data_IF_554021203063
#
_entry.id   IF_554021203063
#
_cell.length_a   1.000
_cell.length_b   1.000
_cell.length_c   1.000
_cell.angle_alpha   90.00
_cell.angle_beta   90.00
_cell.angle_gamma   90.00
#
_symmetry.space_group_name_H-M   'P 1'
#
loop_
_entity.id
_entity.type
_entity.pdbx_description
1 polymer ?
#
# COMPACT_ATOMS: atom_id res chain seq x y z
N UNK A 1 -14.02 -94.02 -14.62
CA UNK A 1 -13.98 -92.37 -14.72
C UNK A 1 -15.17 -91.80 -13.58
N UNK A 2 -15.31 -91.77 -12.50
CA UNK A 2 -16.32 -91.03 -11.67
C UNK A 2 -16.39 -89.73 -11.73
N UNK A 3 -16.85 -88.61 -11.88
CA UNK A 3 -16.87 -87.64 -10.89
C UNK A 3 -17.56 -87.81 -10.08
N UNK A 4 -16.99 -87.11 -8.94
CA UNK A 4 -17.52 -86.58 -7.63
C UNK A 4 -18.11 -85.35 -7.58
N UNK A 5 -19.20 -85.33 -7.53
CA UNK A 5 -20.41 -83.98 -7.19
C UNK A 5 -20.03 -83.62 -5.70
N UNK A 6 -20.15 -82.36 -5.77
CA UNK A 6 -19.65 -81.73 -4.51
C UNK A 6 -20.73 -80.93 -4.24
N UNK A 7 -21.66 -81.04 -3.59
CA UNK A 7 -22.57 -80.08 -2.68
C UNK A 7 -22.06 -79.09 -2.29
N UNK A 8 -22.63 -78.24 -3.11
CA UNK A 8 -22.28 -76.97 -2.87
C UNK A 8 -23.71 -76.63 -1.26
N UNK A 9 -22.54 -76.70 -0.30
CA UNK A 9 -23.24 -76.50 0.95
C UNK A 9 -24.06 -74.41 0.77
N UNK A 10 -25.29 -74.52 1.40
CA UNK A 10 -26.29 -73.27 1.60
C UNK A 10 -25.17 -72.22 1.60
N UNK A 11 -25.41 -71.23 0.60
CA UNK A 11 -24.31 -70.03 0.53
C UNK A 11 -24.66 -69.50 2.06
N UNK A 12 -23.17 -69.67 2.87
CA UNK A 12 -22.83 -68.64 3.27
C UNK A 12 -23.33 -67.39 3.07
N UNK A 13 -23.69 -66.37 4.25
CA UNK A 13 -24.47 -65.23 3.95
C UNK A 13 -22.58 -64.25 4.52
N UNK A 14 -22.61 -64.13 2.87
CA UNK A 14 -21.38 -63.14 3.54
C UNK A 14 -21.72 -62.07 3.94
N UNK A 15 -20.77 -61.70 4.94
CA UNK A 15 -21.60 -60.80 6.34
C UNK A 15 -22.50 -59.12 6.22
N UNK A 16 -23.89 -60.02 6.76
CA UNK A 16 -24.61 -58.72 6.83
C UNK A 16 -23.67 -57.50 7.46
N UNK A 17 -23.72 -56.75 7.13
CA UNK A 17 -22.90 -54.93 7.68
C UNK A 17 -23.77 -54.46 8.89
N UNK A 18 -23.32 -55.29 10.01
CA UNK A 18 -24.34 -54.74 11.21
C UNK A 18 -23.65 -52.79 11.25
N UNK A 19 -24.18 -51.92 10.80
CA UNK A 19 -24.28 -50.30 11.52
C UNK A 19 -24.86 -50.55 12.56
N UNK A 20 -23.71 -50.37 13.74
CA UNK A 20 -23.88 -49.85 14.90
C UNK A 20 -23.33 -48.61 15.30
N UNK A 21 -24.36 -47.70 16.16
CA UNK A 21 -24.39 -46.54 16.44
C UNK A 21 -23.95 -46.13 17.64
N UNK A 22 -22.60 -45.83 18.12
CA UNK A 22 -21.95 -45.39 19.54
C UNK A 22 -23.42 -44.98 20.06
N UNK A 23 -23.75 -45.20 20.76
CA UNK A 23 -25.42 -44.62 21.85
C UNK A 23 -24.82 -43.28 22.43
N UNK A 24 -23.52 -42.87 23.09
CA UNK A 24 -23.24 -41.78 23.39
C UNK A 24 -23.29 -41.12 22.52
N UNK A 25 -22.68 -40.95 21.40
CA UNK A 25 -22.34 -40.27 20.31
C UNK A 25 -24.02 -39.72 19.61
N UNK A 26 -24.86 -40.48 19.53
CA UNK A 26 -26.64 -40.86 19.39
C UNK A 26 -26.89 -39.53 20.21
N UNK A 27 -26.84 -40.29 21.38
CA UNK A 27 -27.36 -39.63 22.78
C UNK A 27 -27.01 -37.66 22.79
N UNK A 28 -25.41 -37.55 22.26
CA UNK A 28 -24.72 -36.24 22.38
C UNK A 28 -25.18 -35.37 21.33
N UNK A 29 -25.19 -36.60 19.92
CA UNK A 29 -25.88 -35.71 18.86
C UNK A 29 -27.65 -35.22 19.15
N UNK A 30 -28.32 -36.17 19.72
CA UNK A 30 -29.97 -35.75 19.66
C UNK A 30 -29.86 -34.99 21.17
N UNK A 31 -29.05 -34.55 22.04
CA UNK A 31 -29.47 -33.46 23.19
C UNK A 31 -28.74 -32.48 23.22
N UNK A 32 -27.38 -32.40 22.43
CA UNK A 32 -26.03 -31.69 22.25
C UNK A 32 -26.74 -30.27 21.28
N UNK A 33 -28.00 -29.93 20.97
CA UNK A 33 -28.39 -29.04 20.35
C UNK A 33 -28.40 -27.37 20.72
N UNK A 34 -27.84 -27.72 22.26
CA UNK A 34 -27.63 -26.12 22.32
C UNK A 34 -25.97 -26.10 22.47
N UNK A 35 -25.15 -26.67 23.18
CA UNK A 35 -23.72 -26.90 22.49
C UNK A 35 -23.81 -26.82 20.97
N UNK A 36 -24.20 -26.94 20.23
CA UNK A 36 -23.92 -26.94 18.71
C UNK A 36 -24.14 -25.65 18.11
N UNK A 37 -24.95 -25.25 18.97
CA UNK A 37 -25.79 -23.86 18.63
C UNK A 37 -24.84 -22.28 19.65
N UNK A 38 -24.25 -22.94 20.90
CA UNK A 38 -23.25 -22.02 20.92
C UNK A 38 -22.14 -22.17 20.23
N UNK A 39 -21.70 -23.04 20.19
CA UNK A 39 -20.54 -23.48 19.27
C UNK A 39 -20.12 -22.73 17.68
N UNK A 40 -21.20 -23.15 16.87
CA UNK A 40 -21.83 -22.24 15.77
C UNK A 40 -21.53 -20.72 16.28
N UNK A 41 -21.83 -20.14 17.25
CA UNK A 41 -22.17 -18.43 17.48
C UNK A 41 -20.98 -18.12 17.83
N UNK A 42 -19.99 -19.38 18.51
CA UNK A 42 -18.50 -19.08 19.11
C UNK A 42 -17.94 -19.04 17.57
N UNK A 43 -18.29 -20.02 16.71
CA UNK A 43 -17.31 -19.68 15.59
C UNK A 43 -17.00 -18.71 14.40
N UNK A 44 -18.96 -18.32 14.48
CA UNK A 44 -18.81 -16.75 13.67
C UNK A 44 -18.20 -15.86 14.39
N UNK A 45 -18.70 -15.81 15.63
CA UNK A 45 -17.99 -14.52 16.51
C UNK A 45 -16.26 -14.49 16.06
N UNK A 46 -15.81 -15.93 16.52
CA UNK A 46 -14.30 -15.93 16.20
C UNK A 46 -13.91 -15.57 14.53
N UNK A 47 -14.07 -16.02 14.15
CA UNK A 47 -14.04 -15.45 12.67
C UNK A 47 -14.40 -14.29 12.07
N UNK A 48 -15.68 -13.55 12.64
CA UNK A 48 -15.26 -11.87 12.88
C UNK A 48 -14.54 -10.99 13.36
N UNK A 49 -13.82 -11.98 14.63
CA UNK A 49 -12.59 -11.59 15.22
C UNK A 49 -11.46 -11.19 14.38
N UNK A 50 -11.34 -12.56 13.80
CA UNK A 50 -10.22 -12.56 13.35
C UNK A 50 -9.79 -11.91 11.58
N UNK A 51 -10.80 -11.42 11.05
CA UNK A 51 -11.30 -10.92 9.91
C UNK A 51 -10.84 -9.11 10.51
N UNK A 52 -11.50 -8.47 11.98
CA UNK A 52 -11.11 -7.52 12.42
C UNK A 52 -9.52 -7.57 12.37
N UNK A 53 -9.43 -8.55 13.19
CA UNK A 53 -7.23 -8.23 13.14
C UNK A 53 -6.69 -8.17 12.48
N UNK A 54 -7.46 -8.99 10.96
CA UNK A 54 -6.48 -8.87 9.80
C UNK A 54 -6.39 -8.00 8.83
N UNK A 55 -7.78 -7.35 9.24
CA UNK A 55 -7.59 -5.81 8.84
C UNK A 55 -7.11 -4.77 9.13
N UNK A 56 -7.04 -4.66 10.75
CA UNK A 56 -6.16 -3.99 12.00
C UNK A 56 -4.42 -4.02 11.42
N UNK A 57 -4.44 -5.33 11.47
CA UNK A 57 -2.47 -5.66 10.83
C UNK A 57 -2.52 -5.26 9.36
N UNK A 58 -3.34 -5.48 8.63
CA UNK A 58 -2.87 -4.86 6.96
C UNK A 58 -2.94 -3.21 6.90
N UNK A 59 -3.64 -2.29 7.92
CA UNK A 59 -3.67 -1.20 7.69
C UNK A 59 -2.37 -0.66 8.67
N UNK A 60 -1.55 -1.31 9.62
CA UNK A 60 -0.59 -0.69 9.95
C UNK A 60 0.28 -0.80 9.23
N UNK A 61 0.76 -2.23 8.47
CA UNK A 61 1.58 -2.84 8.10
C UNK A 61 1.70 -1.50 6.33
N UNK A 62 0.60 -1.38 5.93
CA UNK A 62 0.31 -0.36 4.97
C UNK A 62 1.24 0.82 5.43
N UNK A 63 0.58 1.51 6.40
CA UNK A 63 0.97 2.93 7.51
C UNK A 63 2.67 2.83 7.23
N UNK A 64 3.21 1.24 7.66
CA UNK A 64 4.52 1.23 8.10
C UNK A 64 5.63 1.03 6.77
N UNK A 65 4.66 0.51 5.69
CA UNK A 65 5.33 0.39 4.67
C UNK A 65 5.66 1.89 3.94
N UNK A 66 4.24 2.75 4.05
CA UNK A 66 4.43 4.37 3.62
C UNK A 66 5.70 4.74 3.97
N UNK A 67 5.48 4.89 5.44
CA UNK A 67 6.02 5.33 6.28
C UNK A 67 8.04 5.55 5.90
N UNK A 68 8.09 3.85 5.31
CA UNK A 68 9.50 3.25 5.06
C UNK A 68 9.72 4.05 4.13
N UNK A 69 9.13 3.68 2.93
CA UNK A 69 9.06 4.41 1.55
C UNK A 69 9.44 6.34 1.65
N UNK A 70 8.62 7.15 2.75
CA UNK A 70 9.02 8.34 2.48
C UNK A 70 10.42 8.46 3.00
N UNK A 71 11.04 7.31 3.80
CA UNK A 71 12.23 7.62 4.49
C UNK A 71 13.37 7.31 2.84
N UNK A 72 13.30 5.83 2.78
CA UNK A 72 13.91 5.95 1.79
C UNK A 72 13.67 7.05 0.49
N UNK A 73 12.41 7.19 -0.17
CA UNK A 73 12.83 8.46 -1.19
C UNK A 73 13.47 9.60 -0.61
N UNK A 74 13.63 9.72 0.78
CA UNK A 74 14.10 10.87 1.37
C UNK A 74 15.73 10.74 1.38
N UNK A 75 16.40 9.77 1.53
CA UNK A 75 17.78 9.12 1.00
C UNK A 75 18.09 9.17 0.08
N UNK A 76 17.12 8.70 -0.99
CA UNK A 76 17.89 8.80 -2.25
C UNK A 76 17.72 10.23 -2.64
N UNK A 77 16.93 11.21 -2.25
CA UNK A 77 17.09 12.43 -3.26
C UNK A 77 18.37 13.11 -2.35
N UNK A 78 19.18 12.96 -1.15
CA UNK A 78 20.37 12.96 -0.83
C UNK A 78 21.49 12.28 -1.34
N UNK A 79 21.22 10.89 -1.11
CA UNK A 79 22.30 10.39 -2.63
C UNK A 79 22.59 11.20 -3.92
N UNK A 80 21.32 11.22 -4.90
CA UNK A 80 21.36 12.12 -5.54
C UNK A 80 21.86 13.33 -5.65
N UNK A 81 21.43 14.03 -4.37
CA UNK A 81 22.21 15.71 -4.43
C UNK A 81 23.72 15.48 -4.17
N UNK A 82 24.16 14.84 -3.17
CA UNK A 82 25.80 14.36 -3.27
C UNK A 82 26.58 13.86 -4.70
N UNK A 83 25.57 13.20 -5.27
CA UNK A 83 26.10 12.50 -7.25
C UNK A 83 26.46 13.79 -8.15
N UNK A 84 25.44 15.11 -7.53
CA UNK A 84 25.65 16.25 -8.28
C UNK A 84 26.37 17.26 -8.18
N UNK A 85 26.75 17.20 -6.73
CA UNK A 85 27.85 18.00 -6.05
C UNK A 85 29.48 17.39 -6.60
N UNK A 86 29.16 16.26 -6.31
CA UNK A 86 30.71 15.21 -7.15
C UNK A 86 30.62 15.66 -8.33
N UNK A 87 29.77 15.79 -9.19
CA UNK A 87 29.79 15.68 -10.42
C UNK A 87 30.08 16.61 -10.89
N UNK A 88 29.15 18.38 -10.08
CA UNK A 88 29.58 19.94 -10.53
C UNK A 88 31.31 19.71 -9.95
N UNK A 89 31.81 19.53 -9.14
CA UNK A 89 32.93 19.61 -8.41
C UNK A 89 34.11 18.99 -9.28
N UNK A 90 33.99 17.97 -9.75
CA UNK A 90 34.81 17.12 -10.77
C UNK A 90 35.20 18.13 -11.50
N UNK A 91 33.79 18.67 -12.52
CA UNK A 91 33.74 19.93 -13.61
C UNK A 91 34.30 21.02 -13.44
N UNK A 92 34.33 21.46 -12.43
CA UNK A 92 34.50 22.72 -11.68
C UNK A 92 35.70 23.13 -11.64
N UNK A 93 36.86 23.90 -12.30
CA UNK A 93 37.78 24.48 -12.26
C UNK A 93 37.87 25.62 -11.26
N UNK A 94 38.23 25.64 -10.18
CA UNK A 94 38.82 27.21 -9.42
C UNK A 94 40.28 27.47 -9.35
N UNK A 95 40.69 28.67 -9.91
CA UNK A 95 41.79 29.50 -10.12
C UNK A 95 41.58 30.58 -9.13
N UNK A 96 42.43 31.08 -8.36
CA UNK A 96 42.66 31.76 -7.28
C UNK A 96 43.47 32.82 -8.12
N UNK A 97 43.10 33.98 -8.41
CA UNK A 97 43.83 34.96 -8.31
C UNK A 97 44.13 36.51 -7.57
N UNK A 98 45.46 36.49 -7.17
CA UNK A 98 45.94 36.91 -6.04
C UNK A 98 45.99 38.50 -7.09
N UNK A 99 45.21 39.49 -5.62
CA UNK A 99 45.41 41.08 -6.19
C UNK A 99 46.15 41.87 -5.13
N UNK A 100 46.17 42.90 -5.27
CA UNK A 100 47.30 43.78 -4.67
C UNK A 100 46.60 43.41 -2.76
N UNK A 101 45.64 44.00 -2.72
CA UNK A 101 44.48 43.61 -1.69
C UNK A 101 43.40 42.79 -1.19
N UNK A 102 43.66 41.60 -1.60
CA UNK A 102 42.51 40.56 -1.82
C UNK A 102 42.87 39.24 -3.27
N UNK A 103 42.21 38.25 -2.87
CA UNK A 103 41.79 37.50 -3.81
C UNK A 103 40.37 37.27 -4.56
N UNK A 104 40.82 37.05 -5.66
CA UNK A 104 39.53 36.61 -6.15
C UNK A 104 39.93 35.35 -6.64
N UNK A 105 38.61 34.45 -6.57
CA UNK A 105 38.41 32.82 -7.13
C UNK A 105 37.36 33.10 -7.71
N UNK A 106 38.06 32.57 -9.04
CA UNK A 106 37.38 32.34 -10.55
C UNK A 106 36.68 30.83 -10.89
N UNK A 107 35.37 30.76 -10.87
CA UNK A 107 35.25 29.56 -10.73
C UNK A 107 34.67 28.96 -12.14
N UNK A 108 35.18 28.37 -12.83
CA UNK A 108 34.91 27.86 -14.43
C UNK A 108 33.93 27.01 -13.82
N UNK A 109 32.32 26.88 -14.51
CA UNK A 109 31.81 25.88 -14.72
C UNK A 109 31.66 25.77 -16.48
N UNK A 110 32.54 24.89 -17.33
CA UNK A 110 32.50 24.54 -18.65
C UNK A 110 31.32 24.65 -19.46
N UNK A 111 31.53 25.20 -20.62
CA UNK A 111 30.75 25.27 -21.72
C UNK A 111 29.25 24.72 -20.88
N UNK A 112 28.69 25.94 -20.32
CA UNK A 112 27.13 25.85 -19.77
C UNK A 112 26.49 26.78 -21.43
N UNK A 113 26.02 26.01 -21.88
CA UNK A 113 24.84 26.58 -22.74
C UNK A 113 23.82 27.37 -22.99
N UNK A 114 24.20 28.41 -22.25
CA UNK A 114 23.24 29.50 -21.74
C UNK A 114 22.49 30.20 -22.89
N UNK A 115 22.58 29.38 -23.86
CA UNK A 115 21.99 30.08 -25.15
C UNK A 115 20.31 29.12 -24.67
N UNK A 116 20.26 28.24 -24.50
CA UNK A 116 18.73 28.04 -23.81
C UNK A 116 18.01 28.56 -22.70
N UNK A 117 18.44 29.78 -22.43
CA UNK A 117 17.90 30.26 -21.82
C UNK A 117 16.35 30.29 -21.82
N UNK A 118 16.11 30.42 -23.01
CA UNK A 118 14.27 30.51 -23.39
C UNK A 118 13.58 29.40 -22.80
N UNK A 119 13.97 28.10 -22.92
CA UNK A 119 13.30 26.96 -22.48
C UNK A 119 13.22 26.76 -20.35
N UNK A 120 13.89 27.70 -19.76
CA UNK A 120 13.45 27.69 -18.42
C UNK A 120 12.95 28.86 -17.89
N UNK A 121 12.46 29.47 -18.58
CA UNK A 121 11.14 30.61 -18.53
C UNK A 121 12.07 31.86 -18.01
N UNK A 122 12.99 31.78 -17.57
CA UNK A 122 13.77 33.51 -17.07
C UNK A 122 14.00 34.38 -18.61
N UNK A 123 12.87 35.20 -18.72
CA UNK A 123 12.90 36.19 -19.53
C UNK A 123 13.48 37.52 -18.34
N UNK A 124 14.80 38.09 -18.81
CA UNK A 124 14.40 39.20 -18.74
C UNK A 124 13.82 40.20 -19.57
N UNK A 125 12.94 41.29 -19.50
CA UNK A 125 12.19 42.80 -19.81
C UNK A 125 13.38 43.33 -20.02
N UNK A 126 13.46 43.39 -21.73
CA UNK A 126 14.30 44.34 -22.11
C UNK A 126 14.28 44.68 -23.29
N UNK A 127 12.71 45.30 -23.89
CA UNK A 127 12.71 46.92 -24.86
C UNK A 127 12.44 46.22 -25.97
N UNK A 128 11.46 46.95 -26.63
CA UNK A 128 10.47 47.69 -27.76
C UNK A 128 10.66 46.35 -28.69
N UNK A 129 9.68 46.45 -30.05
CA UNK A 129 8.37 47.53 -30.09
C UNK A 129 7.33 46.99 -30.72
N UNK A 130 6.03 47.09 -30.34
CA UNK A 130 4.85 47.36 -31.02
C UNK A 130 4.02 46.33 -31.86
N UNK A 131 3.02 46.56 -30.75
CA UNK A 131 1.91 44.91 -31.62
C UNK A 131 0.32 44.62 -30.80
N UNK A 132 -0.02 45.91 -30.13
CA UNK A 132 -1.76 45.87 -30.10
C UNK A 132 -2.24 44.74 -29.63
N UNK A 133 -2.65 44.68 -28.19
CA UNK A 133 -4.29 45.17 -28.40
C UNK A 133 -4.73 44.40 -26.58
N UNK A 134 -5.89 45.39 -26.31
CA UNK A 134 -6.51 45.44 -24.89
C UNK A 134 -7.04 44.27 -25.13
N UNK A 135 -7.57 43.71 -23.41
CA UNK A 135 -8.50 44.07 -22.69
C UNK A 135 -8.55 42.76 -21.37
N UNK A 136 -9.18 43.82 -20.00
CA UNK A 136 -9.29 42.86 -18.77
C UNK A 136 -9.18 42.12 -18.18
N UNK A 137 -8.88 42.80 -17.11
CA UNK A 137 -9.03 41.74 -15.78
C UNK A 137 -10.00 41.10 -14.87
N UNK A 138 -10.39 41.21 -13.84
CA UNK A 138 -11.02 40.33 -12.99
C UNK A 138 -10.36 39.15 -12.41
N UNK A 139 -9.73 38.75 -11.15
CA UNK A 139 -10.40 38.84 -9.77
C UNK A 139 -10.70 37.63 -9.42
N UNK A 140 -9.62 37.19 -7.97
CA UNK A 140 -10.24 35.63 -7.21
C UNK A 140 -11.42 35.02 -7.21
N UNK A 141 -11.25 33.80 -7.22
CA UNK A 141 -11.76 32.79 -6.63
C UNK A 141 -10.73 31.87 -6.05
N UNK A 142 -10.65 32.36 -4.37
CA UNK A 142 -10.72 30.95 -3.43
C UNK A 142 -11.71 30.08 -3.30
N UNK A 143 -11.23 28.81 -3.65
CA UNK A 143 -12.17 28.20 -3.22
C UNK A 143 -12.30 27.38 -1.49
N UNK A 144 -13.13 27.64 -0.86
CA UNK A 144 -13.45 27.21 0.53
C UNK A 144 -13.19 25.47 0.33
N UNK A 145 -12.23 25.31 0.93
CA UNK A 145 -12.19 23.56 1.61
C UNK A 145 -12.93 22.98 2.43
N UNK A 146 -13.62 22.45 1.94
CA UNK A 146 -14.75 21.74 2.57
C UNK A 146 -14.47 20.64 3.64
N UNK A 147 -14.25 21.13 4.64
CA UNK A 147 -13.97 20.49 5.99
C UNK A 147 -15.07 19.40 6.25
N UNK A 148 -14.72 17.93 6.40
CA UNK A 148 -15.68 16.65 6.45
C UNK A 148 -16.48 16.58 8.01
N UNK A 149 -16.92 16.55 8.54
CA UNK A 149 -17.58 16.67 10.05
C UNK A 149 -17.19 15.24 10.79
N UNK A 150 -16.25 16.10 11.88
CA UNK A 150 -15.48 15.24 12.83
C UNK A 150 -16.08 14.11 13.76
N UNK A 151 -17.11 13.87 13.47
CA UNK A 151 -17.97 12.47 14.04
C UNK A 151 -18.49 11.84 13.53
N UNK A 152 -17.69 10.67 13.67
CA UNK A 152 -18.70 9.04 13.35
C UNK A 152 -20.00 8.89 14.31
N UNK A 153 -20.72 8.50 13.49
CA UNK A 153 -22.22 8.46 14.27
C UNK A 153 -22.35 7.13 14.64
N UNK A 154 -22.47 6.58 15.78
CA UNK A 154 -22.59 5.14 16.32
C UNK A 154 -23.48 4.55 14.96
N UNK A 155 -22.90 3.45 14.70
CA UNK A 155 -24.19 2.36 14.21
C UNK A 155 -24.90 1.86 15.17
N UNK A 156 -25.99 1.59 14.47
CA UNK A 156 -27.08 1.60 15.22
C UNK A 156 -27.25 -0.12 15.62
N UNK A 157 -26.45 -0.29 17.01
CA UNK A 157 -26.57 -1.46 17.69
C UNK A 157 -28.14 -1.74 17.68
N UNK A 158 -29.06 -2.69 17.18
CA UNK A 158 -30.65 -2.90 17.52
C UNK A 158 -30.54 -3.36 18.51
N UNK A 159 -30.95 -2.95 19.75
CA UNK A 159 -31.62 -3.64 20.80
C UNK A 159 -32.85 -4.83 20.45
N UNK A 160 -31.92 -5.83 21.75
CA UNK A 160 -33.56 -6.96 21.70
C UNK A 160 -33.29 -7.90 20.78
#
# INVERSE_FOLDING_TARGET
>A
MGRKKNKKGPGGREGRLVVTFDEERRREYLTGFHKRKVERRKAALEEIKRKLKEEQRKMKEERHQEYLKMLSEREEALEEADELEHLVTSRTESVNIDHPNHIVTVTTISDLDLSGARQLGLTTPMGKTDGSEEEKGEEVVNKPVRTMPKKSRNPFLSEK
#
